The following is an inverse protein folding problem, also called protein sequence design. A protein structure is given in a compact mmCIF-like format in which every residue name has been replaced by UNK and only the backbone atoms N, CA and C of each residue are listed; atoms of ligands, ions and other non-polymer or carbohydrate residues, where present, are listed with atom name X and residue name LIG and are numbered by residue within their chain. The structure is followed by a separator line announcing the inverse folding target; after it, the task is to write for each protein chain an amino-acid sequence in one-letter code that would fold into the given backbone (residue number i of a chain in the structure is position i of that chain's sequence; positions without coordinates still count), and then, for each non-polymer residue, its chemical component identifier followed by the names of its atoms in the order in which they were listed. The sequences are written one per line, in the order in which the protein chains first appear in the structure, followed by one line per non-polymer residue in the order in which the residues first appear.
data_IF_900133834687
#
_entry.id   IF_900133834687
#
_cell.length_a   1.000
_cell.length_b   1.000
_cell.length_c   1.000
_cell.angle_alpha   90.00
_cell.angle_beta   90.00
_cell.angle_gamma   90.00
#
_symmetry.space_group_name_H-M   'P 1'
#
loop_
_entity.id
_entity.type
_entity.pdbx_description
1 polymer ?
#
# COMPACT_ATOMS: atom_id res chain seq x y z
N UNK A 1 42.64 -7.38 61.08
CA UNK A 1 42.76 -8.14 62.18
C UNK A 1 41.32 -9.07 62.45
N UNK A 2 41.80 -10.05 61.57
CA UNK A 2 41.36 -11.24 62.34
C UNK A 2 39.82 -11.82 63.54
N UNK A 3 38.97 -12.87 63.62
CA UNK A 3 39.56 -14.23 62.83
C UNK A 3 37.83 -14.72 63.17
N UNK A 4 37.12 -15.37 61.54
CA UNK A 4 36.40 -16.24 61.45
C UNK A 4 35.18 -17.10 62.31
N UNK A 5 34.43 -17.62 61.34
CA UNK A 5 34.16 -18.74 60.62
C UNK A 5 32.92 -18.79 59.85
N UNK A 6 33.29 -19.25 58.91
CA UNK A 6 32.24 -19.85 58.09
C UNK A 6 32.51 -21.88 58.51
N UNK A 7 31.87 -23.09 57.84
CA UNK A 7 30.86 -22.80 56.33
C UNK A 7 29.31 -23.83 56.80
N UNK A 8 28.58 -23.92 56.47
CA UNK A 8 28.02 -25.22 55.12
C UNK A 8 27.41 -24.55 54.20
N UNK A 9 27.87 -25.26 53.09
CA UNK A 9 26.98 -25.64 51.84
C UNK A 9 26.36 -27.26 51.57
N UNK A 10 24.89 -27.45 51.25
CA UNK A 10 24.78 -28.45 50.77
C UNK A 10 23.65 -27.63 49.27
N UNK A 11 23.87 -28.78 48.24
CA UNK A 11 23.24 -28.56 47.40
C UNK A 11 21.88 -29.38 47.29
N UNK A 12 20.57 -28.16 46.18
CA UNK A 12 19.61 -29.52 45.74
C UNK A 12 19.67 -28.68 43.92
N UNK A 13 20.56 -29.74 43.52
CA UNK A 13 20.32 -29.98 41.62
C UNK A 13 18.97 -30.61 41.43
N UNK A 14 18.34 -30.13 41.02
CA UNK A 14 16.91 -30.56 40.17
C UNK A 14 17.10 -30.76 38.90
N UNK A 15 17.04 -31.49 37.75
CA UNK A 15 16.99 -32.27 36.34
C UNK A 15 15.65 -31.88 35.90
N UNK A 16 15.20 -30.99 35.11
CA UNK A 16 14.23 -31.27 34.64
C UNK A 16 14.65 -31.69 32.66
N UNK A 17 14.93 -33.08 33.07
CA UNK A 17 14.74 -33.42 31.76
C UNK A 17 14.05 -33.43 30.76
N UNK A 18 13.91 -32.58 29.14
CA UNK A 18 13.04 -32.83 28.22
C UNK A 18 12.49 -34.30 27.76
N UNK A 19 11.53 -34.21 27.86
CA UNK A 19 10.59 -35.30 26.79
C UNK A 19 10.60 -34.91 25.71
N UNK A 20 11.44 -35.61 24.56
CA UNK A 20 10.57 -35.17 23.21
C UNK A 20 9.74 -36.37 23.05
N UNK A 21 8.48 -35.30 22.27
CA UNK A 21 7.52 -35.97 21.09
C UNK A 21 7.96 -35.96 19.97
N UNK A 22 8.08 -37.95 19.39
CA UNK A 22 8.84 -37.70 18.19
C UNK A 22 6.90 -38.41 17.69
N UNK A 23 6.65 -37.30 16.18
CA UNK A 23 5.49 -38.23 15.96
C UNK A 23 5.88 -39.53 14.73
N UNK A 24 5.51 -40.61 15.17
CA UNK A 24 5.38 -41.63 14.58
C UNK A 24 4.29 -41.50 13.18
N UNK A 25 4.91 -42.24 12.12
CA UNK A 25 4.72 -42.51 10.34
C UNK A 25 3.36 -43.94 11.24
N UNK A 26 2.22 -43.60 10.27
CA UNK A 26 1.56 -44.86 9.44
C UNK A 26 1.02 -44.09 8.34
N UNK A 27 1.44 -44.94 7.49
CA UNK A 27 0.53 -45.19 6.29
C UNK A 27 -0.20 -45.89 6.14
N UNK A 28 -1.51 -45.67 6.05
CA UNK A 28 -2.72 -46.77 4.81
C UNK A 28 -3.29 -46.49 3.87
N UNK A 29 -3.50 -47.39 3.03
CA UNK A 29 -3.74 -47.67 1.72
C UNK A 29 -4.90 -46.91 0.66
N UNK A 30 -4.83 -46.07 -0.33
CA UNK A 30 -5.36 -47.00 -1.87
C UNK A 30 -7.09 -47.18 -1.72
N UNK A 31 -7.54 -46.21 -3.33
CA UNK A 31 -8.33 -46.29 -3.65
C UNK A 31 -9.67 -45.56 -3.44
N UNK A 32 -10.10 -44.81 -4.33
CA UNK A 32 -10.75 -45.27 -6.12
C UNK A 32 -10.74 -44.18 -6.99
N UNK A 33 -10.76 -44.05 -7.94
CA UNK A 33 -10.27 -43.14 -9.38
C UNK A 33 -11.86 -43.08 -9.56
N UNK A 34 -12.32 -41.96 -9.63
CA UNK A 34 -13.38 -41.40 -11.07
C UNK A 34 -12.64 -40.50 -11.64
N UNK A 35 -12.59 -40.78 -13.26
CA UNK A 35 -12.46 -40.16 -14.46
C UNK A 35 -13.51 -39.33 -14.62
N UNK A 36 -13.16 -38.11 -15.11
CA UNK A 36 -14.11 -37.24 -15.89
C UNK A 36 -13.28 -36.40 -16.94
N UNK A 37 -13.93 -36.74 -18.11
CA UNK A 37 -13.03 -36.60 -19.47
C UNK A 37 -12.96 -35.06 -20.27
N UNK A 38 -12.51 -34.46 -20.79
CA UNK A 38 -12.73 -33.83 -22.19
C UNK A 38 -13.57 -32.53 -22.19
N UNK A 39 -13.00 -31.17 -22.30
CA UNK A 39 -12.92 -30.57 -23.75
C UNK A 39 -12.19 -29.78 -23.73
N UNK A 40 -10.78 -29.89 -24.65
CA UNK A 40 -9.69 -29.10 -24.83
C UNK A 40 -10.45 -28.59 -26.02
N UNK A 41 -11.29 -26.91 -26.32
CA UNK A 41 -11.57 -26.45 -26.71
C UNK A 41 -10.34 -25.15 -27.40
N UNK A 42 -9.50 -25.51 -28.65
CA UNK A 42 -8.54 -24.40 -29.18
C UNK A 42 -9.30 -23.33 -29.71
N UNK A 43 -8.93 -22.46 -29.35
CA UNK A 43 -9.13 -20.98 -30.08
C UNK A 43 -8.04 -20.18 -30.47
N UNK A 44 -8.14 -20.47 -31.89
CA UNK A 44 -7.23 -19.31 -32.69
C UNK A 44 -7.24 -17.89 -32.49
N UNK A 45 -6.24 -16.84 -33.02
CA UNK A 45 -5.96 -15.82 -33.02
C UNK A 45 -6.95 -14.29 -32.10
N UNK A 46 -5.26 -13.50 -31.95
CA UNK A 46 -6.43 -12.33 -31.87
C UNK A 46 -5.17 -11.47 -32.13
N UNK A 47 -5.54 -10.33 -33.46
CA UNK A 47 -4.19 -9.88 -34.03
C UNK A 47 -5.25 -8.38 -33.27
N UNK A 48 -4.49 -7.30 -32.56
CA UNK A 48 -4.89 -6.34 -31.85
C UNK A 48 -4.97 -5.45 -33.19
N UNK A 49 -6.08 -4.93 -33.33
CA UNK A 49 -6.41 -4.11 -34.93
C UNK A 49 -6.19 -2.46 -34.07
N UNK A 50 -5.44 -1.54 -34.30
CA UNK A 50 -4.92 -0.30 -34.23
C UNK A 50 -6.51 0.70 -33.20
N UNK A 51 -6.38 0.94 -32.11
CA UNK A 51 -6.64 2.41 -31.64
C UNK A 51 -6.78 2.17 -29.93
N UNK A 52 -5.60 2.88 -29.73
CA UNK A 52 -5.43 3.03 -28.45
C UNK A 52 -5.39 4.10 -27.39
N UNK A 53 -6.80 3.36 -26.58
CA UNK A 53 -7.40 3.81 -25.13
C UNK A 53 -6.08 3.42 -24.10
N UNK A 54 -4.75 4.81 -24.00
CA UNK A 54 -4.03 4.87 -22.93
C UNK A 54 -4.84 4.86 -21.95
N UNK A 55 -5.24 3.94 -21.38
CA UNK A 55 -5.90 3.68 -19.77
C UNK A 55 -4.99 2.99 -18.66
N UNK A 56 -5.10 2.76 -17.40
CA UNK A 56 -4.37 2.66 -16.60
C UNK A 56 -5.09 1.12 -15.75
N UNK A 57 -4.43 -0.59 -15.91
CA UNK A 57 -4.81 -1.23 -15.51
C UNK A 57 -6.39 -1.24 -14.49
N UNK A 58 -6.41 -0.25 -13.70
CA UNK A 58 -8.04 0.28 -13.00
C UNK A 58 -8.81 0.16 -13.53
N UNK A 59 -8.67 1.28 -14.94
CA UNK A 59 -9.63 1.54 -16.10
C UNK A 59 -9.73 0.41 -16.81
N UNK A 60 -9.59 -0.37 -16.97
CA UNK A 60 -9.53 -1.89 -17.84
C UNK A 60 -10.52 -2.77 -16.81
N UNK A 61 -10.29 -2.79 -15.50
CA UNK A 61 -11.03 -3.49 -14.77
C UNK A 61 -12.58 -2.90 -14.21
N UNK A 62 -12.81 -1.75 -15.08
CA UNK A 62 -14.02 -1.08 -14.97
C UNK A 62 -14.96 -1.48 -15.61
N UNK A 63 -16.47 -1.49 -15.06
CA UNK A 63 -17.93 -1.63 -15.57
C UNK A 63 -17.68 -0.82 -17.33
N UNK A 64 -18.31 -1.48 -18.70
CA UNK A 64 -18.24 -0.43 -19.38
C UNK A 64 -18.71 0.49 -19.26
N UNK A 65 -20.15 0.94 -18.58
CA UNK A 65 -20.99 1.76 -18.07
C UNK A 65 -20.38 2.92 -17.66
N UNK A 66 -19.20 2.36 -16.25
CA UNK A 66 -17.92 3.19 -15.50
C UNK A 66 -16.61 3.62 -16.82
N UNK A 67 -16.21 2.82 -17.86
CA UNK A 67 -15.64 3.27 -18.46
C UNK A 67 -16.25 4.73 -19.60
N UNK A 68 -17.51 4.63 -19.79
CA UNK A 68 -18.13 5.35 -20.98
C UNK A 68 -18.18 6.46 -19.93
N UNK A 69 -18.20 6.80 -19.13
CA UNK A 69 -18.60 7.93 -17.94
C UNK A 69 -17.65 8.40 -17.77
N UNK A 70 -16.23 7.81 -17.52
CA UNK A 70 -14.81 8.54 -17.77
C UNK A 70 -14.09 8.63 -18.60
N UNK A 71 -14.94 8.68 -19.97
CA UNK A 71 -14.36 9.05 -21.34
C UNK A 71 -15.05 10.12 -21.67
N UNK A 72 -16.31 10.44 -21.04
CA UNK A 72 -17.11 11.20 -21.10
C UNK A 72 -16.67 12.34 -20.25
N UNK A 73 -16.21 12.58 -18.91
CA UNK A 73 -15.47 13.35 -18.24
C UNK A 73 -14.32 13.96 -19.17
N UNK A 74 -13.59 12.88 -20.02
CA UNK A 74 -11.90 13.41 -19.99
C UNK A 74 -11.85 13.90 -20.84
N UNK A 75 -13.11 13.87 -22.17
CA UNK A 75 -12.61 14.32 -23.45
C UNK A 75 -12.19 15.54 -23.26
N UNK A 76 -11.12 15.98 -23.99
CA UNK A 76 -11.04 17.54 -24.41
C UNK A 76 -11.77 18.44 -24.99
N UNK A 77 -11.72 19.54 -24.76
CA UNK A 77 -12.69 20.14 -25.12
C UNK A 77 -12.42 20.33 -26.83
N UNK A 78 -13.53 20.26 -27.59
CA UNK A 78 -13.20 20.34 -29.01
C UNK A 78 -12.30 21.76 -29.12
N UNK A 79 -11.13 21.93 -29.07
CA UNK A 79 -10.27 22.79 -29.74
C UNK A 79 -11.22 23.38 -31.59
N UNK A 80 -11.78 24.34 -31.33
CA UNK A 80 -12.17 24.71 -32.75
C UNK A 80 -10.32 25.16 -33.67
N UNK A 81 -10.54 24.11 -34.54
CA UNK A 81 -9.48 23.93 -35.67
C UNK A 81 -9.36 25.01 -35.95
N UNK A 82 -8.35 26.17 -35.60
CA UNK A 82 -8.44 27.27 -36.30
C UNK A 82 -7.41 26.81 -37.97
N UNK A 83 -7.98 27.54 -38.99
CA UNK A 83 -7.48 26.96 -40.03
C UNK A 83 -5.71 27.53 -40.33
N UNK A 84 -5.44 27.91 -39.05
CA UNK A 84 -4.04 28.02 -39.26
C UNK A 84 -3.08 27.71 -38.56
N UNK A 85 -3.82 26.44 -38.10
CA UNK A 85 -2.96 25.54 -37.21
C UNK A 85 -2.10 24.19 -37.78
N UNK A 86 -0.96 24.55 -38.58
CA UNK A 86 -0.39 23.49 -39.58
C UNK A 86 0.31 23.49 -38.26
N UNK A 87 0.77 23.12 -37.01
CA UNK A 87 1.84 23.16 -36.12
C UNK A 87 2.16 22.12 -36.35
N UNK A 88 3.01 21.40 -36.37
CA UNK A 88 4.19 20.21 -36.54
C UNK A 88 5.24 20.84 -35.53
N UNK A 89 4.37 21.22 -34.17
CA UNK A 89 5.40 21.77 -33.23
C UNK A 89 6.56 20.42 -32.95
N UNK A 90 7.46 20.44 -32.60
CA UNK A 90 8.22 19.47 -31.79
C UNK A 90 8.33 19.96 -30.52
N UNK A 91 7.46 21.09 -30.03
CA UNK A 91 7.40 21.59 -28.92
C UNK A 91 6.07 20.17 -28.16
N UNK A 92 4.73 19.91 -29.29
CA UNK A 92 3.70 19.55 -29.07
C UNK A 92 3.93 18.32 -29.09
N UNK A 93 5.14 17.33 -29.94
CA UNK A 93 5.61 16.08 -29.68
C UNK A 93 6.41 16.13 -28.55
N UNK A 94 7.13 16.77 -28.10
CA UNK A 94 7.48 16.83 -26.75
C UNK A 94 6.80 16.70 -25.57
N UNK A 95 5.59 17.40 -25.49
CA UNK A 95 4.96 17.58 -24.49
C UNK A 95 4.30 16.02 -24.66
N UNK A 96 3.16 15.40 -25.98
CA UNK A 96 2.90 14.03 -26.28
C UNK A 96 3.77 13.25 -25.63
N UNK A 97 5.12 13.23 -25.80
CA UNK A 97 6.06 11.93 -25.31
C UNK A 97 6.83 12.00 -23.79
N UNK A 98 6.10 13.17 -23.79
CA UNK A 98 6.41 13.49 -22.06
C UNK A 98 5.64 12.55 -21.04
N UNK A 99 3.84 12.91 -21.54
CA UNK A 99 2.54 12.77 -21.19
C UNK A 99 2.80 10.94 -21.06
N UNK A 100 3.18 10.55 -22.65
CA UNK A 100 3.30 8.57 -22.77
C UNK A 100 3.81 8.35 -21.72
N UNK A 101 5.66 8.85 -21.71
CA UNK A 101 6.35 8.30 -20.95
C UNK A 101 6.33 8.35 -19.07
N UNK A 102 5.14 9.60 -19.31
CA UNK A 102 5.93 9.65 -17.16
C UNK A 102 3.85 9.94 -16.84
N UNK A 103 3.31 9.60 -17.65
CA UNK A 103 1.85 9.79 -16.95
C UNK A 103 1.09 8.47 -17.32
N UNK A 104 1.74 7.23 -18.28
CA UNK A 104 1.16 6.12 -18.97
C UNK A 104 2.00 5.01 -18.37
N UNK A 105 3.41 5.35 -19.38
CA UNK A 105 4.35 4.03 -19.67
C UNK A 105 4.80 3.59 -17.88
N UNK A 106 5.51 4.64 -17.53
CA UNK A 106 6.52 4.74 -16.01
C UNK A 106 5.75 5.72 -14.94
N UNK A 107 4.58 6.02 -14.86
CA UNK A 107 3.23 6.90 -14.13
C UNK A 107 4.27 6.45 -12.83
N UNK A 108 4.61 5.25 -12.37
CA UNK A 108 4.27 4.78 -10.78
C UNK A 108 5.71 4.49 -10.29
N UNK A 109 6.93 4.86 -11.07
CA UNK A 109 7.98 4.93 -10.33
C UNK A 109 7.80 6.32 -9.40
N UNK A 110 8.80 6.90 -8.72
CA UNK A 110 9.06 7.57 -7.85
C UNK A 110 8.63 8.86 -7.98
N UNK A 111 9.95 8.87 -9.25
CA UNK A 111 9.85 10.26 -9.71
C UNK A 111 8.90 10.48 -10.58
N UNK A 112 8.22 9.57 -10.92
CA UNK A 112 7.42 10.19 -12.09
C UNK A 112 6.06 10.67 -11.08
N UNK A 113 5.69 10.03 -10.22
CA UNK A 113 5.23 10.29 -8.85
C UNK A 113 4.85 11.32 -8.59
N UNK A 114 5.93 12.03 -7.89
CA UNK A 114 6.35 13.17 -7.23
C UNK A 114 5.99 14.70 -8.52
N UNK A 115 6.21 14.21 -10.22
CA UNK A 115 6.40 14.75 -11.42
C UNK A 115 4.54 15.29 -11.09
N UNK A 116 4.09 14.33 -11.04
CA UNK A 116 2.67 13.70 -11.54
C UNK A 116 1.99 14.56 -9.82
N UNK A 117 2.33 14.28 -8.82
CA UNK A 117 1.94 14.88 -7.94
C UNK A 117 2.01 16.65 -7.98
N UNK A 118 3.12 17.30 -8.15
CA UNK A 118 3.17 18.57 -8.70
C UNK A 118 2.06 19.16 -9.84
N UNK A 119 2.16 18.32 -10.97
CA UNK A 119 0.93 18.64 -11.81
C UNK A 119 -0.13 18.57 -11.39
N UNK A 120 -0.46 17.72 -10.71
CA UNK A 120 -2.25 17.51 -10.57
C UNK A 120 -2.81 18.27 -9.18
N UNK A 121 -1.32 18.68 -7.92
CA UNK A 121 -1.63 19.63 -6.94
C UNK A 121 -1.97 21.05 -7.73
N UNK A 122 -1.26 21.53 -9.00
CA UNK A 122 -1.41 22.57 -9.60
C UNK A 122 -2.60 23.09 -10.39
N UNK A 123 -3.20 22.00 -10.77
CA UNK A 123 -4.89 22.19 -11.32
C UNK A 123 -5.45 22.14 -10.34
N UNK A 124 -5.58 21.54 -8.68
CA UNK A 124 -6.68 21.92 -8.20
C UNK A 124 -6.36 22.90 -7.19
N UNK A 125 -5.27 23.36 -6.87
CA UNK A 125 -5.35 23.90 -5.64
C UNK A 125 -6.10 25.33 -5.63
N UNK A 126 -6.70 25.48 -6.71
CA UNK A 126 -7.25 26.80 -6.68
C UNK A 126 -9.21 26.48 -6.25
N UNK A 127 -9.64 25.10 -5.98
CA UNK A 127 -10.55 24.55 -5.80
C UNK A 127 -10.87 25.27 -4.37
N UNK A 128 -12.09 25.78 -4.21
CA UNK A 128 -12.44 26.92 -2.73
C UNK A 128 -13.14 26.06 -2.08
N UNK A 129 -13.11 26.55 -0.11
CA UNK A 129 -13.98 25.77 0.62
C UNK A 129 -15.21 25.97 0.27
N UNK A 130 -15.94 27.03 -0.41
CA UNK A 130 -17.72 27.30 -1.26
C UNK A 130 -17.44 26.46 -2.25
N UNK A 131 -16.35 25.78 -3.04
CA UNK A 131 -16.52 25.21 -4.36
C UNK A 131 -16.63 23.57 -3.82
N UNK A 132 -17.17 23.19 -2.70
CA UNK A 132 -17.39 21.82 -2.27
C UNK A 132 -18.40 20.97 -2.92
N UNK A 133 -18.10 19.39 -2.00
CA UNK A 133 -18.97 18.73 -2.61
C UNK A 133 -20.72 18.80 -3.03
N UNK A 134 -20.50 18.35 -4.44
CA UNK A 134 -21.89 19.13 -4.92
C UNK A 134 -22.52 17.66 -5.54
N UNK A 135 -23.73 17.70 -5.06
CA UNK A 135 -24.64 16.74 -5.70
C UNK A 135 -25.48 16.75 -6.69
N UNK A 136 -25.04 15.72 -7.91
CA UNK A 136 -24.60 16.02 -9.24
C UNK A 136 -26.34 15.14 -9.51
N UNK A 137 -27.49 15.30 -9.79
CA UNK A 137 -28.40 14.98 -10.92
C UNK A 137 -28.32 13.96 -11.42
N UNK A 138 -27.18 13.70 -12.10
CA UNK A 138 -26.65 12.48 -13.21
C UNK A 138 -26.51 11.49 -12.36
N UNK A 139 -27.06 10.05 -12.87
CA UNK A 139 -26.94 9.16 -12.42
C UNK A 139 -25.26 8.40 -12.45
N UNK A 140 -25.09 8.70 -13.57
CA UNK A 140 -23.57 8.29 -13.91
C UNK A 140 -22.62 9.29 -12.82
N UNK A 141 -22.63 10.32 -12.50
CA UNK A 141 -21.74 10.95 -11.39
C UNK A 141 -22.62 11.51 -10.52
N UNK A 142 -21.86 11.12 -9.12
CA UNK A 142 -22.77 10.96 -7.66
C UNK A 142 -22.17 12.44 -6.90
N UNK A 143 -21.53 12.58 -7.15
CA UNK A 143 -20.67 14.24 -6.54
C UNK A 143 -19.97 14.73 -7.60
N UNK A 144 -19.64 16.03 -7.29
CA UNK A 144 -18.53 17.12 -8.28
C UNK A 144 -17.80 17.98 -7.00
N UNK A 145 -16.48 18.28 -7.15
CA UNK A 145 -16.39 19.24 -6.53
C UNK A 145 -15.33 20.36 -7.36
N UNK A 146 -15.99 21.46 -6.82
CA UNK A 146 -15.32 22.58 -8.00
C UNK A 146 -15.20 22.56 -9.62
N UNK A 147 -16.29 21.87 -10.23
CA UNK A 147 -16.40 21.51 -11.33
C UNK A 147 -15.18 20.92 -12.36
N UNK A 148 -14.40 20.18 -11.25
CA UNK A 148 -12.77 19.49 -12.11
C UNK A 148 -12.88 18.36 -11.01
N UNK A 149 -13.97 17.85 -10.47
CA UNK A 149 -13.85 16.04 -9.63
C UNK A 149 -14.87 15.73 -10.01
N UNK A 150 -14.62 14.70 -10.84
CA UNK A 150 -16.39 13.77 -10.40
C UNK A 150 -16.09 12.54 -9.80
N UNK A 151 -16.80 12.03 -8.73
CA UNK A 151 -17.06 10.88 -7.83
C UNK A 151 -18.00 10.36 -8.20
N UNK A 152 -17.04 9.24 -9.35
CA UNK A 152 -17.97 8.40 -10.06
C UNK A 152 -18.99 6.88 -9.49
N UNK A 153 -17.86 6.82 -8.31
CA UNK A 153 -18.17 4.93 -7.70
C UNK A 153 -17.64 5.00 -6.11
N UNK A 154 -18.46 4.59 -5.77
CA UNK A 154 -17.73 4.22 -4.09
C UNK A 154 -16.72 3.23 -4.25
N UNK A 155 -15.45 3.13 -3.77
CA UNK A 155 -14.25 2.31 -3.87
C UNK A 155 -13.83 1.49 -2.43
N UNK A 156 -13.83 0.62 -1.84
CA UNK A 156 -13.22 0.03 -0.70
C UNK A 156 -14.73 0.06 -0.24
N UNK A 157 -14.81 -0.51 0.94
CA UNK A 157 -15.47 -0.36 2.14
C UNK A 157 -16.27 0.75 2.83
N UNK A 158 -17.67 0.79 3.32
CA UNK A 158 -17.75 2.31 3.69
C UNK A 158 -17.74 1.67 5.54
N UNK A 159 -17.15 2.88 6.10
CA UNK A 159 -16.74 2.91 7.44
C UNK A 159 -17.40 3.71 8.27
N UNK A 160 -17.51 3.50 9.51
CA UNK A 160 -17.58 5.00 10.31
C UNK A 160 -16.13 6.07 10.15
N UNK A 161 -15.32 5.72 9.09
CA UNK A 161 -14.02 6.49 9.22
C UNK A 161 -14.49 7.54 8.15
N UNK A 162 -15.10 6.83 7.11
CA UNK A 162 -15.88 8.03 6.14
C UNK A 162 -16.16 6.68 4.49
N UNK A 163 -16.25 7.69 3.41
CA UNK A 163 -16.78 6.78 2.34
C UNK A 163 -15.39 7.30 1.36
N UNK A 164 -14.65 6.28 0.57
CA UNK A 164 -13.87 6.44 -0.83
C UNK A 164 -14.68 6.03 -2.05
N UNK A 165 -14.48 7.45 -2.75
CA UNK A 165 -14.54 7.23 -4.51
C UNK A 165 -13.61 7.47 -5.40
N UNK A 166 -13.88 6.63 -6.57
CA UNK A 166 -12.80 6.99 -7.34
C UNK A 166 -13.16 8.17 -7.93
N UNK A 167 -12.50 8.89 -8.52
CA UNK A 167 -13.07 10.25 -8.76
C UNK A 167 -12.28 10.81 -10.05
N UNK A 168 -12.68 11.29 -11.08
CA UNK A 168 -12.02 11.19 -12.42
C UNK A 168 -11.55 13.38 -12.38
N UNK A 169 -10.69 13.42 -12.73
CA UNK A 169 -10.34 14.48 -13.29
C UNK A 169 -10.61 15.16 -14.35
N UNK A 170 -11.64 16.19 -14.67
CA UNK A 170 -11.88 16.42 -15.97
C UNK A 170 -10.67 17.35 -16.56
N UNK A 171 -10.49 17.10 -18.01
CA UNK A 171 -9.90 17.90 -18.42
C UNK A 171 -8.40 17.63 -18.83
N UNK A 172 -7.66 16.72 -17.83
CA UNK A 172 -6.56 16.46 -17.12
C UNK A 172 -5.52 15.35 -18.23
N UNK A 173 -4.96 15.63 -18.59
CA UNK A 173 -3.45 14.22 -19.75
C UNK A 173 -3.06 13.00 -18.38
N UNK A 174 -3.33 12.21 -18.33
CA UNK A 174 -2.80 11.22 -18.72
C UNK A 174 -2.86 10.69 -17.33
N UNK A 175 -3.67 10.11 -16.65
CA UNK A 175 -4.57 9.71 -15.58
C UNK A 175 -5.52 9.92 -14.69
N UNK A 176 -6.51 9.82 -15.09
CA UNK A 176 -7.37 10.65 -15.20
C UNK A 176 -8.42 10.41 -13.62
N UNK A 177 -7.83 9.33 -13.04
CA UNK A 177 -8.25 8.23 -12.48
C UNK A 177 -7.32 9.27 -10.92
N UNK A 178 -8.46 9.51 -9.40
CA UNK A 178 -7.90 9.63 -8.33
C UNK A 178 -8.91 8.95 -7.05
N UNK A 179 -8.33 9.13 -5.88
CA UNK A 179 -9.33 8.84 -4.91
C UNK A 179 -9.70 9.93 -3.93
N UNK A 180 -10.69 9.92 -3.97
CA UNK A 180 -11.22 10.81 -3.09
C UNK A 180 -11.76 10.41 -1.67
N UNK A 181 -11.20 10.50 -0.74
CA UNK A 181 -11.90 10.08 0.89
C UNK A 181 -12.44 11.28 1.27
N UNK A 182 -13.95 11.24 1.77
CA UNK A 182 -15.02 11.77 2.12
C UNK A 182 -15.14 11.44 3.90
N UNK A 183 -14.85 12.32 5.02
CA UNK A 183 -14.72 11.76 6.49
C UNK A 183 -15.49 12.47 6.86
N UNK A 184 -15.71 12.40 8.28
CA UNK A 184 -16.75 13.60 9.76
C UNK A 184 -15.20 14.61 10.06
N UNK A 185 -15.88 15.68 10.39
CA UNK A 185 -15.29 16.09 11.11
C UNK A 185 -14.44 15.97 12.34
N UNK A 186 -13.81 14.88 12.56
CA UNK A 186 -13.52 14.39 13.93
C UNK A 186 -11.96 14.36 13.99
N UNK A 187 -11.54 14.20 15.54
CA UNK A 187 -9.92 14.17 15.78
C UNK A 187 -9.32 13.64 14.86
N UNK A 188 -9.70 12.15 14.93
CA UNK A 188 -8.93 10.97 13.97
C UNK A 188 -8.41 11.37 12.75
N UNK A 189 -9.57 11.75 12.05
CA UNK A 189 -9.37 12.41 10.67
C UNK A 189 -8.75 13.45 10.34
N UNK A 190 -8.88 14.17 11.20
CA UNK A 190 -8.15 15.07 11.10
C UNK A 190 -6.20 15.10 11.22
N UNK A 191 -6.25 14.27 12.63
CA UNK A 191 -4.96 13.44 12.54
C UNK A 191 -4.19 12.88 10.97
N UNK A 192 -5.27 11.89 10.85
CA UNK A 192 -4.80 11.39 9.49
C UNK A 192 -4.53 12.21 8.26
N UNK A 193 -5.21 13.30 8.20
CA UNK A 193 -4.57 14.15 6.88
C UNK A 193 -3.40 14.86 7.61
N UNK A 194 -3.31 15.23 8.47
CA UNK A 194 -1.71 15.71 9.31
C UNK A 194 -0.55 15.00 8.67
N UNK A 195 -1.25 13.74 8.92
CA UNK A 195 -0.27 12.45 8.89
C UNK A 195 0.42 11.67 7.40
N UNK A 196 -0.60 12.28 6.77
CA UNK A 196 -0.77 11.73 4.93
C UNK A 196 0.17 13.32 4.44
N UNK A 197 -0.34 14.67 4.71
CA UNK A 197 0.41 16.14 4.51
C UNK A 197 2.05 16.01 4.87
N UNK A 198 2.31 15.44 5.97
CA UNK A 198 3.77 15.11 6.94
C UNK A 198 4.55 14.28 5.32
N UNK A 199 3.69 13.02 5.53
CA UNK A 199 4.25 12.03 4.65
C UNK A 199 4.63 13.24 2.96
N UNK A 200 3.69 13.25 2.08
CA UNK A 200 3.62 13.79 1.07
C UNK A 200 4.98 15.16 0.69
N UNK A 201 4.77 15.83 1.58
CA UNK A 201 5.77 17.28 1.65
C UNK A 201 7.40 16.26 1.75
N UNK A 202 7.34 16.22 3.31
CA UNK A 202 8.73 15.30 3.84
C UNK A 202 9.37 14.66 3.30
N UNK A 203 8.24 13.73 2.81
CA UNK A 203 8.76 12.04 2.59
C UNK A 203 8.83 11.71 1.23
N UNK A 204 7.63 11.55 0.70
CA UNK A 204 7.43 11.69 -0.88
C UNK A 204 8.01 12.40 -1.74
N UNK A 205 8.24 13.72 -1.56
CA UNK A 205 8.03 14.96 -2.66
C UNK A 205 9.75 15.15 -2.40
N UNK A 206 10.56 14.52 -0.96
CA UNK A 206 11.79 14.32 -1.30
C UNK A 206 12.27 12.80 -1.36
N UNK A 207 11.91 12.25 -1.68
CA UNK A 207 12.36 10.96 -2.65
C UNK A 207 12.76 9.99 -0.91
N UNK A 208 12.61 10.23 0.05
CA UNK A 208 13.15 9.15 0.86
C UNK A 208 12.16 8.30 1.28
N UNK A 209 10.96 7.87 0.34
CA UNK A 209 10.29 6.33 0.67
C UNK A 209 9.28 6.70 -0.47
N UNK A 210 8.90 5.15 -1.05
CA UNK A 210 8.17 4.87 -1.93
C UNK A 210 6.82 4.53 -1.33
N UNK A 211 7.28 4.27 -0.03
CA UNK A 211 5.69 3.25 1.07
C UNK A 211 4.53 3.80 1.59
N UNK A 212 4.49 5.53 0.35
CA UNK A 212 3.50 5.86 1.17
C UNK A 212 2.57 6.14 -0.16
N UNK A 213 1.18 6.77 0.09
CA UNK A 213 0.17 7.49 -1.10
C UNK A 213 0.53 8.67 -0.85
N UNK A 214 0.32 9.63 -2.09
CA UNK A 214 0.53 11.17 -2.39
C UNK A 214 -1.06 11.78 -1.85
N UNK A 215 -1.31 12.44 -1.31
CA UNK A 215 -2.26 13.06 -1.03
C UNK A 215 -2.35 14.49 -1.78
N UNK A 216 -2.55 14.70 -2.62
CA UNK A 216 -2.82 16.10 -3.84
C UNK A 216 -3.17 16.95 -2.86
N UNK A 217 -4.43 16.91 -1.78
CA UNK A 217 -4.73 18.33 -1.42
C UNK A 217 -6.37 17.67 -0.23
N UNK A 218 -6.34 18.47 0.92
CA UNK A 218 -7.61 18.57 1.26
C UNK A 218 -8.28 19.76 1.61
N UNK A 219 -9.55 19.61 1.31
CA UNK A 219 -10.41 21.16 2.40
C UNK A 219 -10.91 20.55 3.07
N UNK A 220 -11.97 21.77 3.96
CA UNK A 220 -12.64 21.45 5.44
C UNK A 220 -14.39 21.97 4.55
N UNK A 221 -15.24 21.73 3.92
CA UNK A 221 -16.23 21.84 3.74
C UNK A 221 -17.12 22.42 4.87
N UNK A 222 -17.33 23.46 4.81
CA UNK A 222 -18.26 24.63 6.13
C UNK A 222 -19.46 23.76 5.62
N UNK A 223 -20.12 23.72 6.81
CA UNK A 223 -21.43 23.52 6.77
C UNK A 223 -22.23 24.67 5.96
N UNK A 224 -23.40 23.82 4.74
CA UNK A 224 -24.33 24.42 4.29
C UNK A 224 -25.32 25.15 5.29
N UNK A 225 -25.70 26.59 5.01
CA UNK A 225 -26.78 26.45 6.43
C UNK A 225 -28.42 25.35 5.93
N UNK A 226 -28.71 25.75 7.05
CA UNK A 226 -29.91 24.62 7.01
C UNK A 226 -30.95 24.58 6.62
N UNK A 227 -31.12 25.94 5.71
CA UNK A 227 -32.08 26.04 4.43
C UNK A 227 -31.41 25.95 3.42
N UNK A 228 -29.76 26.30 3.24
CA UNK A 228 -29.15 25.19 2.07
C UNK A 228 -29.45 23.95 1.70
N UNK A 229 -29.63 23.38 2.85
CA UNK A 229 -29.06 21.81 3.49
C UNK A 229 -30.46 21.04 2.90
N UNK A 230 -31.64 22.49 2.84
CA UNK A 230 -33.21 21.91 2.40
C UNK A 230 -33.34 21.83 1.15
N UNK A 231 -32.82 22.86 0.80
CA UNK A 231 -32.38 23.44 -0.80
C UNK A 231 -31.90 22.64 -1.75
N UNK A 232 -30.53 21.73 -1.19
CA UNK A 232 -29.61 21.09 -1.62
C UNK A 232 -29.56 19.78 -1.02
N UNK A 233 -30.40 18.83 -0.80
CA UNK A 233 -30.09 17.92 -0.16
C UNK A 233 -29.01 17.00 -0.24
N UNK A 234 -28.01 16.86 0.62
CA UNK A 234 -26.31 15.97 -0.16
C UNK A 234 -27.49 14.29 -0.10
N UNK A 235 -27.32 13.81 -1.16
CA UNK A 235 -28.02 12.99 -1.29
C UNK A 235 -27.73 11.80 0.07
N UNK A 236 -28.51 10.76 0.11
CA UNK A 236 -29.09 10.22 1.87
C UNK A 236 -27.47 9.24 1.86
N UNK A 237 -26.58 9.23 1.49
CA UNK A 237 -25.30 8.42 1.64
C UNK A 237 -24.00 9.35 2.27
N UNK A 238 -23.95 10.31 1.89
CA UNK A 238 -22.71 11.47 3.07
C UNK A 238 -23.38 12.13 3.77
N UNK A 239 -23.40 11.83 4.74
CA UNK A 239 -24.35 12.32 6.50
C UNK A 239 -23.40 14.20 6.19
N UNK A 240 -24.15 14.34 6.76
CA UNK A 240 -24.21 16.67 6.96
C UNK A 240 -22.66 17.07 7.60
N UNK A 241 -22.51 15.88 8.39
CA UNK A 241 -20.95 15.61 9.09
C UNK A 241 -19.69 15.68 8.18
N UNK A 242 -20.03 14.70 7.52
CA UNK A 242 -18.75 14.15 6.12
C UNK A 242 -18.63 15.08 5.66
N UNK A 243 -17.57 15.83 5.86
CA UNK A 243 -17.16 17.74 5.08
C UNK A 243 -15.71 17.57 5.13
N UNK A 244 -15.34 16.54 5.44
CA UNK A 244 -13.50 16.61 5.58
C UNK A 244 -12.85 15.89 4.34
N UNK A 245 -12.60 16.33 3.17
CA UNK A 245 -12.54 15.90 2.09
C UNK A 245 -10.70 15.29 1.81
N UNK A 246 -10.20 14.44 1.94
CA UNK A 246 -8.88 14.22 1.08
C UNK A 246 -8.90 13.63 -0.01
N UNK A 247 -7.69 13.96 -1.32
CA UNK A 247 -7.32 13.83 -2.55
C UNK A 247 -6.73 13.21 -2.77
N UNK A 248 -6.69 11.75 -2.92
CA UNK A 248 -5.37 11.46 -2.90
C UNK A 248 -5.12 10.52 -4.46
N UNK A 249 -3.76 9.93 -3.90
CA UNK A 249 -2.98 8.89 -5.05
C UNK A 249 -4.28 7.37 -5.44
N UNK A 250 -4.61 6.82 -6.38
CA UNK A 250 -5.33 5.72 -6.62
C UNK A 250 -4.31 4.58 -6.92
N UNK A 251 -4.41 3.33 -5.48
CA UNK A 251 -3.69 2.37 -5.89
C UNK A 251 -4.25 1.65 -6.72
N UNK A 252 -4.07 0.14 -6.77
CA UNK A 252 -4.42 -0.89 -7.73
C UNK A 252 -5.28 -1.80 -7.23
N UNK A 253 -5.13 -2.17 -5.89
CA UNK A 253 -5.47 -2.79 -4.66
C UNK A 253 -4.62 -2.71 -3.52
N UNK A 254 -5.38 -3.64 -2.72
CA UNK A 254 -4.87 -3.58 -1.36
C UNK A 254 -4.00 -4.96 -1.45
N UNK A 255 -3.70 -5.46 -0.26
CA UNK A 255 -2.60 -6.80 0.01
C UNK A 255 -3.27 -7.69 0.17
N UNK A 256 -4.96 -7.71 0.46
CA UNK A 256 -5.82 -8.74 0.69
C UNK A 256 -6.05 -9.16 -0.46
N UNK A 257 -6.14 -8.42 -1.80
CA UNK A 257 -6.61 -8.74 -3.29
C UNK A 257 -5.54 -9.34 -3.67
N UNK A 258 -4.22 -9.55 -3.22
CA UNK A 258 -3.15 -10.23 -3.70
C UNK A 258 -2.91 -11.02 -2.94
N UNK A 259 -3.41 -11.66 -1.41
CA UNK A 259 -3.10 -12.66 -0.85
C UNK A 259 -4.53 -13.34 -1.78
N UNK A 260 -5.53 -13.10 -1.93
CA UNK A 260 -6.63 -14.11 -2.49
C UNK A 260 -5.96 -14.53 -3.65
N UNK A 261 -5.14 -14.07 -4.34
CA UNK A 261 -4.68 -14.71 -6.19
C UNK A 261 -3.87 -15.61 -5.57
N UNK A 262 -4.39 -16.92 -5.74
CA UNK A 262 -3.59 -18.63 -5.76
C UNK A 262 -2.28 -18.24 -6.25
N UNK A 263 -2.35 -17.44 -7.64
CA UNK A 263 -1.07 -17.39 -8.64
C UNK A 263 0.14 -16.63 -7.92
N UNK A 264 -0.07 -15.92 -7.00
CA UNK A 264 0.80 -14.72 -6.40
C UNK A 264 1.58 -15.36 -4.97
N UNK A 265 0.36 -16.10 -4.27
CA UNK A 265 0.34 -16.83 -2.98
C UNK A 265 1.14 -18.55 -3.26
N UNK A 266 1.41 -18.93 -4.53
CA UNK A 266 1.82 -20.09 -4.50
C UNK A 266 3.17 -19.75 -5.05
N UNK A 267 3.86 -18.06 -5.11
CA UNK A 267 5.12 -18.16 -5.54
C UNK A 267 5.96 -17.01 -4.48
N UNK A 268 6.64 -17.84 -3.89
CA UNK A 268 7.35 -17.69 -2.36
C UNK A 268 8.23 -16.95 -2.51
N UNK A 269 8.96 -17.00 -3.60
CA UNK A 269 9.68 -15.59 -3.89
C UNK A 269 9.45 -13.95 -4.06
N UNK A 270 8.15 -14.23 -4.49
CA UNK A 270 6.72 -12.96 -4.32
C UNK A 270 6.63 -12.71 -3.16
N UNK A 271 5.95 -13.52 -2.38
CA UNK A 271 5.74 -13.48 -1.44
C UNK A 271 6.80 -13.13 -0.42
N UNK A 272 7.97 -13.25 -0.39
CA UNK A 272 8.55 -13.07 0.68
C UNK A 272 9.03 -11.52 0.27
N UNK A 273 9.13 -11.09 -1.18
CA UNK A 273 9.49 -9.34 -1.62
C UNK A 273 8.35 -8.55 -0.78
N UNK A 274 6.87 -9.02 -1.35
CA UNK A 274 5.12 -8.56 -0.70
C UNK A 274 6.03 -8.23 0.86
N UNK A 275 6.16 -9.63 1.67
CA UNK A 275 6.24 -9.36 3.18
C UNK A 275 7.50 -8.43 3.38
N UNK A 276 8.78 -8.60 2.65
CA UNK A 276 9.68 -7.43 3.48
C UNK A 276 9.38 -5.98 2.96
N UNK A 277 8.33 -5.74 1.75
CA UNK A 277 8.09 -4.70 1.72
C UNK A 277 7.32 -3.86 2.62
N UNK A 278 6.32 -4.75 3.11
CA UNK A 278 5.17 -4.46 3.84
C UNK A 278 5.93 -3.90 5.22
N UNK A 279 6.94 -5.08 5.84
CA UNK A 279 7.72 -4.74 7.16
C UNK A 279 8.55 -3.45 6.78
N UNK A 280 9.47 -2.86 5.71
CA UNK A 280 10.02 -2.00 5.59
C UNK A 280 8.93 -0.79 5.19
N UNK A 281 7.83 -0.63 4.98
CA UNK A 281 6.32 0.19 5.20
C UNK A 281 6.16 0.78 6.48
N UNK A 282 6.29 -0.43 7.05
CA UNK A 282 6.13 0.26 8.89
C UNK A 282 7.28 1.01 9.33
N UNK A 283 8.18 -0.17 9.20
CA UNK A 283 9.22 0.58 9.52
C UNK A 283 9.98 2.00 9.36
N UNK A 284 9.79 2.56 7.80
CA UNK A 284 9.59 3.69 7.67
C UNK A 284 8.20 4.72 8.21
N UNK A 285 7.55 4.06 8.21
CA UNK A 285 6.46 4.87 8.62
C UNK A 285 6.72 5.30 10.26
N UNK A 286 6.85 4.51 11.45
CA UNK A 286 7.38 4.61 12.77
C UNK A 286 8.52 5.58 12.87
N UNK A 287 9.50 5.76 12.05
CA UNK A 287 10.57 6.28 11.83
C UNK A 287 10.57 7.99 11.14
N UNK A 288 10.12 8.00 10.39
CA UNK A 288 9.45 9.08 9.50
C UNK A 288 8.42 10.30 9.50
N UNK A 289 7.22 8.99 9.82
CA UNK A 289 5.76 9.65 10.25
C UNK A 289 6.18 10.17 12.03
N UNK A 290 6.74 9.27 12.53
CA UNK A 290 6.41 9.61 14.43
C UNK A 290 5.81 9.16 14.83
N UNK A 291 5.05 8.18 14.52
CA UNK A 291 4.17 7.31 15.05
C UNK A 291 3.64 5.34 14.75
N UNK A 292 3.07 5.45 15.76
CA UNK A 292 2.52 3.74 15.45
C UNK A 292 1.24 3.76 14.11
N UNK A 293 0.86 2.59 14.08
CA UNK A 293 -0.39 2.80 12.73
C UNK A 293 -0.81 2.15 13.95
N UNK A 294 -1.36 1.46 14.69
CA UNK A 294 -2.43 0.43 15.53
C UNK A 294 -3.39 -0.40 14.71
N UNK A 295 -3.30 -0.14 13.45
CA UNK A 295 -4.28 -0.61 12.67
C UNK A 295 -3.47 -1.90 11.34
N UNK A 296 -2.87 -2.30 11.30
CA UNK A 296 -2.06 -2.81 10.29
C UNK A 296 -3.01 -4.21 10.11
N UNK A 297 -3.83 -3.95 9.16
CA UNK A 297 -4.34 -5.56 8.60
C UNK A 297 -4.54 -5.20 7.11
N UNK A 298 -4.71 -6.38 5.85
CA UNK A 298 -4.23 -6.72 5.02
C UNK A 298 -4.86 -5.40 3.93
N UNK A 299 -6.03 -4.87 4.42
CA UNK A 299 -6.97 -3.62 3.46
C UNK A 299 -5.60 -2.52 3.95
N UNK A 300 -5.26 -1.61 4.73
CA UNK A 300 -4.87 -0.33 4.98
C UNK A 300 -3.28 -0.90 4.29
N UNK A 301 -3.01 -1.93 3.88
CA UNK A 301 -1.66 -1.96 2.85
C UNK A 301 -2.06 -1.98 1.14
N UNK A 302 -1.92 -0.69 0.37
CA UNK A 302 -1.88 -0.58 -1.38
C UNK A 302 -0.77 -1.04 -1.76
N UNK A 303 -1.33 -1.23 -2.97
CA UNK A 303 -0.25 -1.72 -3.67
C UNK A 303 -0.59 -1.20 -5.14
N UNK A 304 0.57 -0.64 -5.69
CA UNK A 304 0.91 -0.18 -7.07
C UNK A 304 1.74 -1.44 -7.64
N UNK A 305 1.36 -1.52 -9.50
CA UNK A 305 1.61 -2.56 -10.07
C UNK A 305 3.43 -1.46 -10.60
N UNK A 306 4.74 -2.40 -10.24
CA UNK A 306 5.79 -2.44 -10.75
C UNK A 306 6.71 -2.70 -12.09
N UNK A 307 6.49 -1.99 -12.90
CA UNK A 307 7.70 -2.57 -13.45
C UNK A 307 9.71 -2.14 -13.85
N UNK A 308 9.75 -1.68 -12.98
CA UNK A 308 11.20 -1.00 -12.32
C UNK A 308 12.01 -2.90 -12.36
N UNK A 309 13.35 -2.89 -12.69
CA UNK A 309 14.13 -3.92 -12.80
C UNK A 309 15.26 -3.03 -11.96
N UNK A 310 15.71 -4.30 -10.78
CA UNK A 310 17.10 -3.87 -10.38
C UNK A 310 16.86 -3.74 -8.73
N UNK A 311 17.68 -3.43 -8.53
CA UNK A 311 17.07 -3.03 -6.52
C UNK A 311 17.54 -1.66 -6.22
N UNK A 312 16.14 -1.25 -4.85
CA UNK A 312 16.07 -0.28 -4.58
C UNK A 312 17.15 -0.31 -3.50
N UNK A 313 17.65 1.01 -3.18
CA UNK A 313 18.81 1.25 -2.06
C UNK A 313 17.92 1.40 -1.07
N UNK A 314 18.21 0.92 -0.11
CA UNK A 314 17.60 2.04 1.56
C UNK A 314 18.50 2.00 2.12
N UNK A 315 18.41 2.99 3.55
CA UNK A 315 19.51 3.22 4.13
C UNK A 315 19.11 3.06 5.76
N UNK A 316 19.72 3.17 6.87
CA UNK A 316 19.08 2.74 8.13
C UNK A 316 20.59 2.37 9.04
N UNK A 317 20.90 3.77 10.15
CA UNK A 317 21.85 3.96 11.20
C UNK A 317 22.88 3.33 9.75
N UNK A 318 23.25 4.16 8.84
CA UNK A 318 24.59 4.52 7.92
C UNK A 318 24.80 3.63 7.29
N UNK A 319 23.58 2.00 7.53
CA UNK A 319 24.22 0.73 6.70
C UNK A 319 23.04 1.23 5.68
N UNK A 320 23.57 0.43 4.58
CA UNK A 320 23.00 0.38 2.63
C UNK A 320 22.59 -1.17 2.89
N UNK A 321 21.71 -1.32 2.57
CA UNK A 321 20.50 -2.54 2.10
C UNK A 321 20.02 -2.27 0.78
N UNK A 322 19.83 -3.35 -0.55
CA UNK A 322 19.18 -3.26 -1.45
C UNK A 322 18.21 -4.08 -1.29
N UNK A 323 16.70 -3.96 -1.59
CA UNK A 323 15.64 -4.79 -1.97
C UNK A 323 15.27 -5.07 -3.62
N UNK A 324 15.57 -6.67 -3.96
CA UNK A 324 15.45 -6.39 -5.66
C UNK A 324 14.04 -5.96 -5.62
N UNK A 325 13.74 -5.40 -6.77
CA UNK A 325 12.30 -5.08 -7.30
C UNK A 325 11.30 -6.05 -7.79
N UNK A 326 10.09 -6.45 -7.48
CA UNK A 326 9.42 -6.97 -7.69
C UNK A 326 8.01 -6.29 -8.87
N UNK A 327 7.10 -7.34 -9.11
CA UNK A 327 5.60 -6.89 -10.14
C UNK A 327 4.86 -5.46 -8.83
N UNK A 328 5.05 -5.62 -7.63
CA UNK A 328 4.75 -4.75 -6.95
C UNK A 328 5.49 -4.00 -6.28
N UNK A 329 4.66 -2.50 -5.71
CA UNK A 329 4.69 -1.36 -4.35
C UNK A 329 3.83 -1.49 -3.72
N UNK A 330 4.59 -2.06 -2.43
CA UNK A 330 3.44 -2.22 -1.30
C UNK A 330 3.37 -0.42 -0.60
N UNK A 331 2.67 -0.32 -0.02
CA UNK A 331 2.64 0.89 0.30
C UNK A 331 1.48 1.36 2.14
N UNK A 332 1.86 1.58 3.12
CA UNK A 332 1.14 1.59 4.19
C UNK A 332 -0.14 3.00 4.11
N UNK A 333 -1.12 2.63 4.26
CA UNK A 333 -2.40 3.55 4.33
C UNK A 333 -3.31 3.48 5.61
N UNK A 334 -4.41 4.29 5.69
CA UNK A 334 -5.36 4.59 6.68
C UNK A 334 -4.51 4.99 8.37
N UNK A 335 -4.45 5.97 8.35
CA UNK A 335 -3.62 6.56 9.82
C UNK A 335 -4.53 6.86 10.53
N UNK A 336 -6.26 6.85 10.75
CA UNK A 336 -6.98 6.79 11.50
C UNK A 336 -7.25 6.33 12.44
N UNK A 337 -6.42 5.29 13.28
CA UNK A 337 -5.73 5.18 14.37
C UNK A 337 -4.38 5.24 15.06
N UNK A 338 -3.72 5.69 14.10
CA UNK A 338 -1.69 6.40 14.54
C UNK A 338 -1.82 7.02 15.59
N UNK A 339 -0.77 6.67 16.26
CA UNK A 339 -0.60 7.45 17.94
C UNK A 339 0.66 7.32 17.52
N UNK A 340 1.08 8.83 18.21
CA UNK A 340 2.42 9.68 18.00
C UNK A 340 3.44 8.25 18.64
N UNK A 341 4.54 8.05 18.39
CA UNK A 341 6.02 7.37 18.50
C UNK A 341 6.44 8.24 19.65
N UNK A 342 7.05 7.36 20.79
CA UNK A 342 7.32 7.92 21.94
C UNK A 342 8.98 7.34 21.71
N UNK A 343 9.69 8.03 22.03
CA UNK A 343 11.47 7.32 21.98
C UNK A 343 12.19 6.51 22.86
N UNK A 344 12.72 5.37 22.27
CA UNK A 344 13.45 4.39 22.80
C UNK A 344 12.28 3.33 23.50
N UNK A 345 13.03 2.17 23.03
CA UNK A 345 11.75 1.00 23.27
C UNK A 345 10.32 1.28 23.34
N UNK A 346 9.25 0.93 22.52
CA UNK A 346 7.75 1.11 22.37
C UNK A 346 7.55 -0.49 22.06
N UNK A 347 7.12 -1.49 22.88
CA UNK A 347 6.23 -2.44 22.56
C UNK A 347 5.37 -2.81 21.88
N UNK A 348 4.52 -1.42 21.79
CA UNK A 348 3.43 -1.23 20.97
C UNK A 348 3.95 -1.39 19.72
N UNK A 349 5.12 -0.72 19.59
CA UNK A 349 5.95 -0.73 17.81
C UNK A 349 5.37 -2.30 17.27
N UNK A 350 5.76 -3.32 17.85
CA UNK A 350 5.89 -4.20 17.75
C UNK A 350 4.39 -5.43 17.32
N UNK A 351 3.25 -4.43 18.04
CA UNK A 351 2.10 -5.19 17.75
C UNK A 351 1.51 -4.58 15.82
N UNK A 352 2.19 -3.66 15.54
CA UNK A 352 2.23 -3.40 14.02
C UNK A 352 2.51 -4.68 13.54
N UNK A 353 3.53 -4.69 13.90
CA UNK A 353 4.50 -6.43 12.98
C UNK A 353 3.62 -7.58 13.27
N UNK A 354 3.15 -7.84 13.98
CA UNK A 354 2.37 -8.94 15.22
C UNK A 354 1.15 -9.21 14.20
N UNK A 355 0.31 -8.59 14.38
CA UNK A 355 -0.99 -8.13 13.36
C UNK A 355 -0.83 -8.09 12.28
N UNK A 356 0.21 -7.40 11.44
CA UNK A 356 -0.24 -7.84 9.99
C UNK A 356 0.45 -9.58 9.42
N UNK A 357 1.62 -9.73 10.10
CA UNK A 357 2.36 -11.30 9.53
C UNK A 357 1.30 -11.95 9.74
N UNK A 358 -0.01 -12.13 10.12
CA UNK A 358 -1.07 -13.13 9.73
C UNK A 358 -1.49 -13.15 8.82
N UNK A 359 -1.34 -12.14 8.03
CA UNK A 359 -1.83 -12.43 6.68
C UNK A 359 -1.17 -12.82 5.88
N UNK A 360 0.00 -13.63 5.99
CA UNK A 360 1.04 -14.25 5.41
C UNK A 360 1.13 -15.78 5.39
N UNK A 361 0.21 -15.89 6.32
CA UNK A 361 -0.02 -17.99 6.82
C UNK A 361 -1.07 -17.99 6.06
N UNK A 362 -1.25 -19.46 6.37
CA UNK A 362 -2.30 -19.92 5.43
C UNK A 362 -3.90 -19.75 6.51
N UNK A 363 -5.09 -20.40 5.89
CA UNK A 363 -6.08 -20.59 6.60
C UNK A 363 -6.13 -20.90 7.73
N UNK A 364 -5.08 -21.86 8.33
CA UNK A 364 -5.23 -22.80 9.64
C UNK A 364 -4.59 -22.07 10.86
N UNK A 365 -3.55 -20.82 10.08
CA UNK A 365 -2.32 -20.42 11.74
C UNK A 365 -2.49 -18.84 11.23
N UNK A 366 -3.46 -18.23 10.36
CA UNK A 366 -3.74 -16.73 10.29
C UNK A 366 -4.93 -16.37 9.05
N UNK A 367 -4.66 -15.10 8.67
CA UNK A 367 -5.87 -14.87 7.77
C UNK A 367 -5.48 -14.76 6.55
N UNK A 368 -4.89 -16.32 5.54
CA UNK A 368 -4.77 -16.93 4.44
C UNK A 368 -6.09 -17.29 3.98
N UNK A 369 -6.38 -17.09 2.97
CA UNK A 369 -7.68 -17.85 2.45
C UNK A 369 -7.88 -18.88 1.58
N UNK A 370 -6.42 -19.85 1.91
CA UNK A 370 -6.25 -21.69 1.66
C UNK A 370 -5.82 -22.13 2.87
N UNK A 371 -5.79 -23.52 2.83
CA UNK A 371 -5.12 -23.92 4.03
C UNK A 371 -3.83 -24.60 3.24
N UNK A 372 -3.77 -25.03 1.50
CA UNK A 372 -2.63 -25.39 1.06
C UNK A 372 -1.37 -24.03 0.66
N UNK A 373 -2.42 -22.85 1.19
CA UNK A 373 -1.49 -21.79 0.58
C UNK A 373 -0.80 -20.94 1.63
N UNK A 374 0.52 -19.96 1.56
CA UNK A 374 1.20 -20.33 0.74
C UNK A 374 2.11 -21.57 1.25
N UNK A 375 3.24 -21.80 0.41
CA UNK A 375 4.15 -22.87 1.11
C UNK A 375 3.89 -23.40 2.47
N UNK A 376 4.18 -24.74 2.76
CA UNK A 376 4.06 -25.24 4.07
C UNK A 376 5.52 -24.85 4.39
N UNK A 377 6.63 -24.58 3.54
CA UNK A 377 8.12 -23.96 4.07
C UNK A 377 7.86 -22.03 4.52
N UNK A 378 7.50 -21.68 3.53
CA UNK A 378 6.40 -20.09 3.66
C UNK A 378 5.85 -19.87 5.05
N UNK A 379 5.19 -20.86 5.00
CA UNK A 379 4.16 -20.55 6.28
C UNK A 379 4.51 -20.61 7.91
N UNK A 380 6.09 -21.94 7.71
CA UNK A 380 6.60 -22.16 9.03
C UNK A 380 7.38 -20.84 9.25
N UNK A 381 8.33 -20.36 8.53
CA UNK A 381 8.90 -18.86 8.56
C UNK A 381 8.08 -17.80 9.34
N UNK A 382 6.73 -17.52 8.36
CA UNK A 382 5.70 -16.92 9.19
C UNK A 382 5.55 -16.87 10.62
N UNK A 383 5.05 -18.56 11.15
CA UNK A 383 4.95 -18.60 12.14
C UNK A 383 6.14 -18.37 13.02
N UNK A 384 7.38 -18.79 12.92
CA UNK A 384 8.60 -18.54 13.59
C UNK A 384 9.10 -17.28 13.82
N UNK A 385 8.50 -16.00 12.75
CA UNK A 385 8.60 -15.31 12.82
C UNK A 385 7.38 -13.87 13.77
N UNK A 386 5.83 -14.81 13.84
CA UNK A 386 5.41 -14.25 14.95
C UNK A 386 5.49 -14.78 16.35
N UNK A 387 6.45 -15.41 16.40
CA UNK A 387 6.39 -16.32 17.78
C UNK A 387 7.78 -14.91 18.27
N UNK A 388 8.79 -15.29 17.75
CA UNK A 388 10.19 -14.54 17.95
C UNK A 388 9.06 -12.70 18.08
N UNK A 389 8.40 -12.48 17.59
CA UNK A 389 8.45 -10.95 17.83
C UNK A 389 7.44 -11.29 18.80
N UNK A 390 6.77 -11.86 19.33
CA UNK A 390 5.97 -12.42 20.28
C UNK A 390 6.40 -12.38 21.49
N UNK A 391 7.30 -12.90 21.22
CA UNK A 391 8.77 -13.30 22.53
C UNK A 391 9.30 -11.54 22.95
N UNK A 392 9.94 -11.15 21.67
CA UNK A 392 9.99 -9.72 22.40
C UNK A 392 9.17 -8.72 22.58
N UNK A 393 7.83 -9.02 22.75
CA UNK A 393 6.85 -7.93 23.16
C UNK A 393 6.53 -8.47 24.60
N UNK A 394 6.79 -9.64 24.79
CA UNK A 394 6.28 -9.74 26.27
C UNK A 394 7.61 -9.95 26.98
N UNK A 395 8.69 -10.88 26.74
CA UNK A 395 10.18 -9.92 27.49
C UNK A 395 10.81 -9.78 26.77
N UNK A 396 11.35 -9.01 26.01
CA UNK A 396 12.43 -8.08 25.33
C UNK A 396 12.69 -7.00 26.01
N UNK A 397 13.88 -6.43 25.79
CA UNK A 397 14.85 -5.64 26.73
C UNK A 397 14.27 -4.03 26.43
N UNK A 398 14.06 -3.31 27.61
CA UNK A 398 13.51 -2.09 27.62
C UNK A 398 14.05 -0.76 26.34
N UNK A 399 15.76 -1.30 26.87
CA UNK A 399 16.55 -1.06 26.09
C UNK A 399 17.20 -1.19 24.38
N UNK A 400 16.40 -2.10 23.81
CA UNK A 400 16.17 -2.35 22.62
C UNK A 400 15.94 -1.26 21.63
N UNK A 401 16.62 -1.45 20.55
CA UNK A 401 15.87 -1.10 19.43
C UNK A 401 15.09 -1.83 18.48
N UNK A 402 13.98 -1.50 18.43
CA UNK A 402 13.12 -2.11 17.58
C UNK A 402 13.43 -2.33 16.22
N UNK A 403 13.21 -1.06 15.71
CA UNK A 403 14.00 -1.40 14.29
C UNK A 403 15.28 -1.77 13.63
N UNK A 404 16.26 -2.23 14.29
CA UNK A 404 17.71 -2.60 14.45
C UNK A 404 17.12 -3.98 14.03
N UNK A 405 16.10 -4.75 15.34
CA UNK A 405 15.25 -5.83 15.02
C UNK A 405 14.84 -6.41 14.10
N UNK A 406 13.92 -5.64 13.67
CA UNK A 406 13.01 -5.59 12.24
C UNK A 406 13.92 -5.91 11.18
N UNK A 407 14.75 -4.87 11.23
CA UNK A 407 16.01 -4.88 9.93
C UNK A 407 16.64 -5.62 9.88
N UNK A 408 17.63 -6.07 10.74
CA UNK A 408 18.73 -6.90 10.50
C UNK A 408 18.40 -8.21 11.33
N UNK A 409 17.77 -8.78 12.23
CA UNK A 409 17.55 -9.75 12.86
C UNK A 409 16.11 -10.35 11.87
N UNK A 410 14.88 -9.63 12.04
CA UNK A 410 13.94 -10.38 10.64
C UNK A 410 14.50 -10.38 9.29
N UNK A 411 14.26 -8.94 8.63
CA UNK A 411 14.39 -9.19 7.13
C UNK A 411 15.80 -9.58 6.55
N UNK A 412 16.96 -9.02 7.17
CA UNK A 412 17.96 -9.78 6.33
C UNK A 412 18.49 -11.18 6.85
N UNK A 413 18.10 -11.33 8.45
CA UNK A 413 18.99 -12.45 8.66
C UNK A 413 17.59 -14.24 8.01
N UNK A 414 16.26 -13.43 8.51
CA UNK A 414 15.30 -14.36 7.80
C UNK A 414 15.62 -15.07 5.94
N UNK A 415 15.75 -13.82 5.48
CA UNK A 415 15.72 -14.17 3.85
C UNK A 415 17.37 -14.34 3.72
N UNK A 416 18.56 -13.81 4.32
CA UNK A 416 19.89 -15.06 3.82
C UNK A 416 20.08 -16.25 4.43
N UNK A 417 19.44 -16.56 5.78
CA UNK A 417 19.56 -17.59 5.72
C UNK A 417 18.82 -18.89 5.55
N UNK A 418 16.95 -18.25 5.58
CA UNK A 418 16.25 -19.23 4.86
C UNK A 418 16.63 -19.34 3.44
N UNK A 419 16.50 -18.44 2.48
CA UNK A 419 16.44 -18.21 1.37
C UNK A 419 17.59 -17.74 0.66
N UNK A 420 18.81 -18.09 0.66
CA UNK A 420 19.83 -16.80 0.80
C UNK A 420 19.85 -17.16 -1.19
N UNK A 421 19.31 -18.11 -1.99
CA UNK A 421 19.34 -17.98 -3.03
C UNK A 421 18.30 -16.92 -3.84
N UNK A 422 17.31 -16.53 -3.49
CA UNK A 422 16.64 -15.43 -3.97
C UNK A 422 17.29 -14.03 -3.78
N UNK A 423 18.27 -13.93 -3.17
CA UNK A 423 18.78 -12.24 -2.56
C UNK A 423 18.50 -11.46 -2.83
N UNK A 424 16.93 -11.53 -2.33
CA UNK A 424 15.86 -10.60 -2.06
C UNK A 424 16.09 -9.14 -1.90
N UNK A 425 17.30 -9.49 -0.53
CA UNK A 425 17.21 -8.61 0.30
C UNK A 425 18.34 -8.57 0.76
N UNK A 426 19.37 -7.41 0.61
CA UNK A 426 21.05 -7.93 1.19
C UNK A 426 21.92 -6.35 1.31
N UNK A 427 23.13 -6.53 1.67
CA UNK A 427 23.58 -5.49 1.99
C UNK A 427 24.65 -5.12 0.98
N UNK A 428 25.18 -6.29 -0.03
CA UNK A 428 26.44 -6.27 -1.13
C UNK A 428 25.84 -5.05 -2.20
N UNK A 429 25.76 -4.20 -2.51
CA UNK A 429 26.19 -3.42 -3.49
C UNK A 429 25.58 -4.44 -5.17
N UNK A 430 24.62 -4.26 -5.60
CA UNK A 430 24.07 -4.81 -6.62
C UNK A 430 24.77 -3.91 -8.42
N UNK A 431 24.89 -4.54 -9.35
CA UNK A 431 25.38 -3.67 -10.34
C UNK A 431 24.10 -2.67 -10.72
N UNK A 432 22.87 -3.10 -10.70
CA UNK A 432 21.71 -1.98 -11.17
C UNK A 432 21.03 -1.70 -9.88
N UNK A 433 21.35 -0.36 -9.57
CA UNK A 433 20.46 0.45 -8.89
C UNK A 433 19.17 1.66 -9.11
N UNK A 434 17.99 1.70 -9.08
CA UNK A 434 17.25 2.01 -9.31
C UNK A 434 16.99 3.30 -8.76
N UNK A 435 16.56 3.55 -7.50
CA UNK A 435 16.85 4.98 -7.10
C UNK A 435 18.20 5.48 -6.88
N UNK A 436 18.39 7.03 -7.11
CA UNK A 436 19.28 7.88 -7.23
C UNK A 436 19.88 8.35 -5.71
N UNK A 437 18.90 8.69 -4.99
CA UNK A 437 18.34 9.03 -3.22
C UNK A 437 17.76 7.49 -3.05
N UNK A 438 19.05 7.25 -1.79
CA UNK A 438 18.49 6.47 -0.92
C UNK A 438 17.19 5.94 -0.05
N UNK A 439 16.69 5.11 0.13
CA UNK A 439 14.99 5.48 0.86
C UNK A 439 15.72 5.31 2.55
N UNK A 440 14.92 5.99 3.12
CA UNK A 440 14.92 6.40 4.77
C UNK A 440 14.18 4.67 5.49
N UNK A 441 14.86 4.04 5.89
CA UNK A 441 14.22 2.93 7.04
C UNK A 441 14.09 3.93 8.23
N UNK A 442 15.06 4.57 8.85
CA UNK A 442 15.00 5.20 9.82
C UNK A 442 15.93 5.88 10.13
#
# INVERSE_FOLDING_TARGET
MNYSDTPKNKANTKSKTSKYYTPTSKTLSKSSAISSSTSSNSSKYYTPASGSSNHSDVYNSLSKETKTIIDEISKKPKIKKSSNLFITDKAIQKIQKFFKKYAVDEKYTLDNRVKYYKYIYNYIKDIKNNECIKYSKDKAVKYTIGDKLFLIKKIGTESVGGVIYLTVLKNVLGGNLLASKITPIIKDNHREIKIMKKLTDKVISQKKSKHFLIMYKHFVCHPMSILEMMKKPLGSQVSPDKRLVSINELAHGDLKMLLEDRKIISNDELMYNIFIQTFLSIASFHNLAGHYHNDTHYGNFLYQKNKEIGYYHYTYNNTSYYLKACEYNIMIYDYGYATKSYKKYNKKALLDYIKIINSFMNEKDGWGFYPDLPSAEFNDVMLLIKDELTVEYDEGDKNSNIQSMIVDKFLIFLVEYYYPHFKLFIKNKPDKIINKIPFIIG
#
